data_IF_410483094851
#
_entry.id   IF_410483094851
#
_cell.length_a   1.000
_cell.length_b   1.000
_cell.length_c   1.000
_cell.angle_alpha   90.00
_cell.angle_beta   90.00
_cell.angle_gamma   90.00
#
_symmetry.space_group_name_H-M   'P 1'
#
loop_
_entity.id
_entity.type
_entity.pdbx_description
1 polymer ?
#
# COMPACT_ATOMS: atom_id res chain seq x y z
N UNK A 1 21.24 44.59 -48.94
CA UNK A 1 21.23 43.51 -48.26
C UNK A 1 20.61 43.27 -46.62
N UNK A 2 19.04 42.80 -46.92
CA UNK A 2 18.21 43.52 -45.44
C UNK A 2 18.69 42.01 -44.28
N UNK A 3 18.90 42.81 -43.41
CA UNK A 3 19.12 42.12 -42.19
C UNK A 3 18.12 41.48 -41.28
N UNK A 4 18.07 39.90 -41.27
CA UNK A 4 17.65 38.20 -40.51
C UNK A 4 18.13 37.84 -39.53
N UNK A 5 18.14 37.95 -38.83
CA UNK A 5 17.89 36.87 -37.70
C UNK A 5 17.17 37.28 -36.36
N UNK A 6 16.11 38.02 -36.01
CA UNK A 6 15.72 39.04 -34.83
C UNK A 6 14.02 37.86 -34.35
N UNK A 7 13.77 36.65 -34.90
CA UNK A 7 13.01 35.80 -34.94
C UNK A 7 13.13 34.61 -34.21
N UNK A 8 13.30 34.46 -32.96
CA UNK A 8 13.42 33.03 -32.27
C UNK A 8 13.37 33.69 -30.89
N UNK A 9 14.23 34.08 -30.25
CA UNK A 9 13.81 34.52 -28.75
C UNK A 9 13.09 34.86 -28.46
N UNK A 10 12.39 36.20 -29.26
CA UNK A 10 10.71 36.98 -29.01
C UNK A 10 10.08 35.52 -29.40
N UNK A 11 9.91 34.62 -30.15
CA UNK A 11 8.47 33.71 -30.29
C UNK A 11 8.85 33.02 -29.10
N UNK A 12 9.70 32.97 -28.74
CA UNK A 12 10.00 31.71 -27.59
C UNK A 12 9.26 32.45 -26.21
N UNK A 13 9.57 33.59 -25.98
CA UNK A 13 9.16 34.29 -25.07
C UNK A 13 7.43 34.57 -25.00
N UNK A 14 7.30 34.96 -26.41
CA UNK A 14 5.61 34.95 -26.19
C UNK A 14 5.01 33.80 -26.00
N UNK A 15 5.78 32.99 -26.18
CA UNK A 15 5.33 31.63 -26.30
C UNK A 15 5.48 31.18 -24.50
N UNK A 16 6.21 31.28 -24.10
CA UNK A 16 6.43 31.02 -22.55
C UNK A 16 4.86 32.52 -22.14
N UNK A 17 4.90 33.20 -22.01
CA UNK A 17 3.86 34.37 -21.60
C UNK A 17 2.25 33.83 -21.97
N UNK A 18 2.13 33.56 -23.02
CA UNK A 18 0.47 32.87 -23.49
C UNK A 18 0.66 31.65 -23.00
N UNK A 19 1.40 30.78 -22.07
CA UNK A 19 0.64 29.52 -21.54
C UNK A 19 -0.06 30.07 -20.55
N UNK A 20 -1.18 29.60 -20.45
CA UNK A 20 -2.39 29.81 -19.99
C UNK A 20 -1.50 29.58 -18.23
N UNK A 21 -1.99 30.24 -17.42
CA UNK A 21 -1.99 29.83 -15.71
C UNK A 21 -2.94 28.96 -15.57
N UNK A 22 -3.59 28.08 -16.44
CA UNK A 22 -4.83 27.24 -15.85
C UNK A 22 -4.47 25.69 -15.90
N UNK A 23 -3.28 25.22 -15.78
CA UNK A 23 -2.92 23.59 -15.70
C UNK A 23 -1.88 23.79 -14.54
N UNK A 24 -2.23 24.63 -13.75
CA UNK A 24 -1.09 24.53 -12.25
C UNK A 24 -1.77 23.83 -11.22
N UNK A 25 -3.14 24.09 -11.04
CA UNK A 25 -3.90 23.23 -9.81
C UNK A 25 -3.24 22.08 -9.42
N UNK A 26 -3.01 20.92 -10.44
CA UNK A 26 -2.97 19.51 -9.88
C UNK A 26 -1.35 19.25 -9.66
N UNK A 27 -0.30 20.20 -10.36
CA UNK A 27 0.89 20.37 -9.98
C UNK A 27 1.26 20.88 -8.41
N UNK A 28 0.49 22.32 -8.34
CA UNK A 28 0.33 23.22 -7.70
C UNK A 28 -0.09 21.73 -5.57
N UNK A 29 -1.14 21.08 -6.08
CA UNK A 29 -1.71 20.26 -5.55
C UNK A 29 -0.79 19.12 -4.80
N UNK A 30 -0.12 18.50 -5.97
CA UNK A 30 1.03 17.56 -6.07
C UNK A 30 2.41 18.02 -5.09
N UNK A 31 2.85 19.37 -5.24
CA UNK A 31 3.99 19.97 -4.48
C UNK A 31 3.55 20.12 -3.35
N UNK A 32 2.14 20.91 -2.86
CA UNK A 32 1.85 20.36 -1.55
C UNK A 32 2.06 19.55 -0.73
N UNK A 33 1.13 18.62 -1.68
CA UNK A 33 1.31 16.86 -1.09
C UNK A 33 2.82 16.84 -0.48
N UNK A 34 3.74 16.63 -1.58
CA UNK A 34 5.05 16.31 -1.23
C UNK A 34 5.44 17.47 -0.26
N UNK A 35 5.11 18.75 -0.04
CA UNK A 35 5.56 19.66 0.95
C UNK A 35 4.67 18.97 2.36
N UNK A 36 3.47 18.68 2.61
CA UNK A 36 3.25 17.45 3.65
C UNK A 36 3.48 16.53 4.36
N UNK A 37 3.90 16.34 3.46
CA UNK A 37 4.75 14.55 3.61
C UNK A 37 6.42 14.41 4.25
N UNK A 38 6.79 15.68 4.14
CA UNK A 38 7.95 15.71 5.09
C UNK A 38 7.74 16.41 6.45
N UNK A 39 6.61 16.13 6.91
CA UNK A 39 6.48 15.84 8.50
C UNK A 39 7.15 14.36 8.45
N UNK A 40 8.20 14.49 8.82
CA UNK A 40 9.28 13.48 9.33
C UNK A 40 8.22 13.10 10.87
N UNK A 41 7.71 12.30 10.87
CA UNK A 41 7.65 11.75 12.40
C UNK A 41 8.82 11.27 13.43
N UNK A 42 8.85 12.39 14.56
CA UNK A 42 9.73 12.30 15.46
C UNK A 42 9.88 10.74 15.83
N UNK A 43 11.50 10.65 15.27
CA UNK A 43 11.43 8.55 15.50
C UNK A 43 11.79 8.65 17.57
N UNK A 44 11.86 9.63 18.13
CA UNK A 44 12.06 9.67 19.30
C UNK A 44 10.17 9.83 20.00
N UNK A 45 8.87 10.13 19.13
CA UNK A 45 7.95 10.24 20.05
C UNK A 45 7.48 8.48 20.81
N UNK A 46 6.94 9.12 21.82
CA UNK A 46 7.01 7.70 22.67
C UNK A 46 5.76 6.99 22.15
N UNK A 47 6.49 5.22 21.80
CA UNK A 47 5.35 4.05 21.16
C UNK A 47 4.49 4.62 21.79
N UNK A 48 3.21 5.27 21.51
CA UNK A 48 2.00 4.64 21.84
C UNK A 48 1.49 3.24 21.22
N UNK A 49 0.84 2.86 22.28
CA UNK A 49 0.96 0.64 22.00
C UNK A 49 0.14 0.61 20.92
N UNK A 50 0.54 0.06 19.99
CA UNK A 50 -0.02 -0.48 18.99
C UNK A 50 -1.30 0.05 18.53
N UNK A 51 -2.04 -1.46 20.21
CA UNK A 51 -3.69 -1.24 19.75
C UNK A 51 -4.31 -0.06 20.32
N UNK A 52 -3.85 0.86 21.06
CA UNK A 52 -4.34 1.74 20.76
C UNK A 52 -4.44 2.99 19.88
N UNK A 53 -3.41 2.74 19.21
CA UNK A 53 -3.39 3.60 17.85
C UNK A 53 -4.43 2.86 16.84
N UNK A 54 -4.28 1.20 16.87
CA UNK A 54 -5.36 0.47 15.77
C UNK A 54 -6.39 0.85 16.37
N UNK A 55 -7.17 1.02 17.99
CA UNK A 55 -7.97 1.68 18.36
C UNK A 55 -8.89 3.12 17.86
N UNK A 56 -7.81 3.96 18.08
CA UNK A 56 -8.19 5.45 17.62
C UNK A 56 -8.73 5.51 16.16
N UNK A 57 -7.97 5.09 15.43
CA UNK A 57 -7.80 4.72 14.09
C UNK A 57 -9.10 4.09 13.48
N UNK A 58 -9.39 3.02 14.29
CA UNK A 58 -10.78 2.59 14.00
C UNK A 58 -11.87 3.23 14.24
N UNK A 59 -12.14 3.67 15.35
CA UNK A 59 -13.16 4.82 15.66
C UNK A 59 -12.90 6.23 15.13
N UNK A 60 -11.75 6.90 14.23
CA UNK A 60 -11.65 7.82 13.56
C UNK A 60 -12.60 7.75 12.06
N UNK A 61 -11.99 6.51 11.61
CA UNK A 61 -12.47 5.65 10.00
C UNK A 61 -13.74 4.99 10.48
N UNK A 62 -14.26 4.75 11.53
CA UNK A 62 -15.39 3.49 11.40
C UNK A 62 -16.58 4.18 10.82
N UNK A 63 -16.97 4.21 9.36
CA UNK A 63 -18.31 4.67 8.68
C UNK A 63 -19.30 3.65 9.08
N UNK A 64 -20.61 4.39 9.18
CA UNK A 64 -22.28 4.05 9.32
C UNK A 64 -22.43 3.67 8.16
N UNK A 65 -22.91 2.33 8.42
CA UNK A 65 -24.25 1.63 6.92
C UNK A 65 -23.91 0.31 6.52
N UNK A 66 -23.98 0.16 5.95
CA UNK A 66 -24.04 -2.14 5.50
C UNK A 66 -22.34 -2.11 5.62
N UNK A 67 -22.63 -3.52 6.24
CA UNK A 67 -21.20 -4.09 6.47
C UNK A 67 -20.64 -4.57 5.13
N UNK A 68 -19.32 -4.65 4.45
CA UNK A 68 -19.08 -5.49 3.39
C UNK A 68 -19.22 -6.81 3.51
N UNK A 69 -19.81 -7.74 2.66
CA UNK A 69 -20.71 -9.16 2.56
C UNK A 69 -19.50 -9.53 1.76
N UNK A 70 -18.70 -10.49 2.23
CA UNK A 70 -18.07 -11.08 0.87
C UNK A 70 -18.31 -12.72 1.10
N UNK A 71 -18.63 -13.10 0.08
CA UNK A 71 -18.70 -14.91 -0.53
C UNK A 71 -17.35 -15.13 -0.82
N UNK A 72 -16.82 -16.25 0.22
CA UNK A 72 -15.48 -17.28 -0.14
C UNK A 72 -15.55 -18.06 -0.65
N UNK A 73 -15.36 -18.49 -1.75
CA UNK A 73 -14.33 -20.11 -2.22
C UNK A 73 -13.39 -20.67 -1.50
N UNK A 74 -13.32 -21.46 -0.72
CA UNK A 74 -11.94 -21.73 -0.23
C UNK A 74 -10.71 -22.26 -1.50
N UNK A 75 -11.32 -22.74 -2.72
CA UNK A 75 -10.88 -23.33 -3.90
C UNK A 75 -10.21 -21.66 -4.55
N UNK A 76 -10.87 -21.04 -4.35
CA UNK A 76 -10.48 -19.62 -5.06
C UNK A 76 -10.73 -18.17 -4.47
N UNK A 77 -9.81 -18.64 -3.00
CA UNK A 77 -9.77 -17.51 -2.07
C UNK A 77 -9.35 -16.13 -1.95
N UNK A 78 -8.28 -16.01 -2.97
CA UNK A 78 -7.67 -14.82 -3.56
C UNK A 78 -8.72 -14.43 -4.91
N UNK A 79 -8.96 -14.37 -5.38
CA UNK A 79 -9.85 -14.19 -6.56
C UNK A 79 -11.29 -13.70 -6.31
N UNK A 80 -11.73 -14.61 -5.07
CA UNK A 80 -12.77 -14.09 -4.00
C UNK A 80 -12.81 -12.67 -3.75
N UNK A 81 -11.46 -12.81 -2.91
CA UNK A 81 -11.06 -11.52 -2.41
C UNK A 81 -10.38 -10.14 -3.21
N UNK A 82 -10.25 -10.46 -4.17
CA UNK A 82 -9.45 -9.30 -5.49
C UNK A 82 -10.87 -8.85 -5.80
N UNK A 83 -12.09 -9.33 -6.43
CA UNK A 83 -13.18 -9.17 -6.93
C UNK A 83 -14.13 -8.66 -5.64
N UNK A 84 -14.02 -8.97 -4.72
CA UNK A 84 -14.93 -8.22 -3.13
C UNK A 84 -13.84 -6.41 -3.28
N UNK A 85 -12.68 -6.83 -2.83
CA UNK A 85 -12.03 -5.23 -3.00
C UNK A 85 -11.91 -4.09 -4.13
N UNK A 86 -12.05 -5.00 -5.29
CA UNK A 86 -12.01 -4.56 -6.49
C UNK A 86 -13.36 -3.24 -6.49
N UNK A 87 -14.32 -3.86 -5.75
CA UNK A 87 -16.22 -2.81 -5.86
C UNK A 87 -15.80 -1.71 -5.22
N UNK A 88 -16.66 -1.10 -6.41
CA UNK A 88 -16.41 0.61 -5.98
C UNK A 88 -17.67 0.46 -4.62
N UNK A 89 -18.27 -0.25 -4.09
CA UNK A 89 -19.19 -0.28 -3.25
C UNK A 89 -18.23 -0.64 -1.94
N UNK A 90 -17.09 -1.69 -2.05
CA UNK A 90 -16.00 -1.86 -1.00
C UNK A 90 -15.96 -0.85 -0.10
N UNK A 91 -15.45 -0.89 1.19
CA UNK A 91 -15.00 0.09 1.91
C UNK A 91 -14.58 -0.27 3.50
N UNK A 92 -12.85 -0.14 3.32
CA UNK A 92 -12.26 -0.89 4.21
C UNK A 92 -12.44 -0.57 5.26
N UNK A 93 -12.81 0.87 6.20
CA UNK A 93 -13.62 1.34 7.18
C UNK A 93 -14.96 0.62 7.70
N UNK A 94 -15.63 -0.02 7.13
CA UNK A 94 -16.96 -0.59 7.49
C UNK A 94 -16.73 -2.28 8.03
N UNK A 95 -17.30 -2.55 8.51
CA UNK A 95 -17.35 -4.17 9.36
C UNK A 95 -17.38 -5.03 7.93
N UNK A 96 -16.32 -6.04 8.37
CA UNK A 96 -16.60 -6.94 7.04
C UNK A 96 -17.23 -8.50 7.91
N UNK A 97 -18.29 -8.99 6.63
CA UNK A 97 -18.81 -9.93 6.89
C UNK A 97 -17.97 -11.11 6.17
N UNK A 98 -17.73 -12.05 6.07
CA UNK A 98 -17.01 -13.40 5.70
C UNK A 98 -18.09 -14.66 5.54
N UNK A 99 -18.44 -15.13 4.98
CA UNK A 99 -18.96 -16.30 4.91
C UNK A 99 -18.72 -17.14 3.84
N UNK A 100 -17.74 -18.45 3.76
CA UNK A 100 -17.40 -19.35 3.21
C UNK A 100 -18.59 -20.53 2.16
N UNK A 101 -18.78 -20.28 1.26
CA UNK A 101 -19.82 -20.51 0.09
C UNK A 101 -20.21 -21.91 0.38
N UNK A 102 -21.01 -22.57 0.43
CA UNK A 102 -21.65 -23.84 0.88
C UNK A 102 -21.29 -24.11 2.36
N UNK A 103 -21.48 -23.55 3.33
CA UNK A 103 -21.04 -23.17 4.80
C UNK A 103 -21.98 -22.59 5.62
N UNK A 104 -22.41 -23.43 6.37
CA UNK A 104 -23.38 -22.48 7.22
C UNK A 104 -22.56 -22.04 8.81
N UNK A 105 -22.08 -20.66 8.62
CA UNK A 105 -21.55 -20.10 9.68
C UNK A 105 -22.65 -20.24 10.70
N UNK A 106 -22.48 -20.32 11.97
CA UNK A 106 -22.74 -19.64 13.57
C UNK A 106 -22.53 -18.87 14.02
N UNK A 107 -21.38 -18.89 13.86
CA UNK A 107 -20.14 -17.48 14.49
C UNK A 107 -19.81 -16.47 13.30
N UNK A 108 -20.30 -15.15 13.15
CA UNK A 108 -19.68 -14.37 11.97
C UNK A 108 -18.09 -13.93 12.90
N UNK A 109 -17.68 -14.57 13.44
CA UNK A 109 -16.20 -13.96 14.00
C UNK A 109 -15.38 -15.12 13.63
N UNK A 110 -15.95 -16.15 13.76
CA UNK A 110 -14.61 -17.73 12.83
C UNK A 110 -14.27 -17.38 11.48
N UNK A 111 -15.34 -17.32 10.54
CA UNK A 111 -15.10 -17.10 8.87
C UNK A 111 -14.25 -15.98 9.14
N UNK A 112 -14.04 -14.51 9.31
CA UNK A 112 -13.34 -13.55 9.19
C UNK A 112 -11.60 -13.77 9.21
N UNK A 113 -11.77 -14.51 10.62
CA UNK A 113 -10.60 -14.55 11.33
C UNK A 113 -9.62 -15.49 10.50
N UNK A 114 -10.72 -16.44 9.94
CA UNK A 114 -9.66 -17.36 8.79
C UNK A 114 -9.72 -16.87 7.77
N UNK A 115 -10.56 -16.29 7.10
CA UNK A 115 -9.84 -15.53 5.69
C UNK A 115 -9.13 -14.52 6.06
N UNK A 116 -8.74 -14.05 7.23
CA UNK A 116 -7.64 -12.39 7.58
C UNK A 116 -6.50 -13.70 7.50
N UNK A 117 -6.28 -14.39 8.26
CA UNK A 117 -5.18 -15.19 8.74
C UNK A 117 -4.18 -16.27 7.65
N UNK A 118 -5.44 -16.11 6.66
CA UNK A 118 -5.07 -17.25 5.31
C UNK A 118 -4.63 -18.42 5.79
N UNK A 119 -4.10 -19.03 4.89
CA UNK A 119 -3.41 -20.83 5.06
C UNK A 119 -2.03 -20.46 5.78
N UNK A 120 -1.93 -21.48 6.65
CA UNK A 120 -0.08 -21.78 7.44
C UNK A 120 1.09 -22.07 6.41
N UNK A 121 2.24 -21.27 6.24
CA UNK A 121 3.25 -20.90 5.73
C UNK A 121 3.95 -20.18 5.61
N UNK A 122 5.47 -20.75 5.62
CA UNK A 122 6.05 -19.20 5.56
C UNK A 122 6.26 -18.95 3.98
N UNK A 123 5.71 -17.77 4.04
CA UNK A 123 6.04 -17.02 2.66
C UNK A 123 6.70 -16.11 2.30
N UNK A 124 7.32 -15.77 1.32
CA UNK A 124 8.47 -14.47 1.46
C UNK A 124 7.40 -13.97 -0.09
N UNK A 125 7.89 -12.59 0.19
CA UNK A 125 7.58 -11.77 -0.85
C UNK A 125 8.57 -11.85 -1.91
N UNK A 126 8.28 -12.01 -3.31
CA UNK A 126 8.79 -11.73 -4.30
C UNK A 126 8.55 -10.38 -5.32
N UNK A 127 9.76 -9.73 -5.53
CA UNK A 127 9.40 -8.28 -6.38
C UNK A 127 9.21 -8.98 -7.94
N UNK A 128 8.01 -9.04 -8.00
CA UNK A 128 7.70 -9.17 -9.61
C UNK A 128 7.10 -7.98 -10.38
N UNK A 129 7.92 -7.16 -11.37
CA UNK A 129 7.24 -6.25 -11.35
C UNK A 129 6.26 -6.50 -12.74
N UNK A 130 6.33 -7.35 -13.10
CA UNK A 130 4.86 -7.78 -14.27
C UNK A 130 3.57 -7.59 -13.32
N UNK A 131 3.56 -7.93 -11.80
CA UNK A 131 2.14 -7.71 -10.90
C UNK A 131 2.33 -5.90 -10.78
N UNK A 132 2.85 -5.24 -11.15
CA UNK A 132 2.19 -3.50 -10.70
C UNK A 132 0.69 -3.55 -10.96
N UNK A 133 0.49 -3.59 -12.12
CA UNK A 133 -0.97 -3.61 -12.89
C UNK A 133 -1.92 -4.06 -11.54
N UNK A 134 -1.76 -3.57 -10.33
CA UNK A 134 -2.96 -3.42 -9.57
C UNK A 134 -3.26 -4.81 -8.33
N UNK A 135 -2.07 -5.57 -8.22
CA UNK A 135 -2.12 -6.82 -7.40
C UNK A 135 -1.33 -6.58 -6.09
N UNK A 136 -0.29 -5.35 -6.30
CA UNK A 136 0.21 -4.95 -4.66
C UNK A 136 -0.70 -3.76 -4.23
N UNK A 137 -1.49 -3.54 -4.66
CA UNK A 137 -2.66 -2.55 -4.50
C UNK A 137 -3.13 -3.19 -3.65
N UNK A 138 -3.84 -4.26 -4.45
CA UNK A 138 -4.87 -5.12 -3.51
C UNK A 138 -4.33 -5.42 -2.38
N UNK A 139 -3.03 -6.00 -2.09
CA UNK A 139 -2.13 -6.39 -1.31
C UNK A 139 -1.98 -5.46 -0.27
N UNK A 140 -2.03 -4.43 -0.39
CA UNK A 140 -1.84 -3.33 0.49
C UNK A 140 -3.16 -3.16 1.13
N UNK A 141 -4.08 -2.83 0.52
CA UNK A 141 -5.55 -3.04 0.83
C UNK A 141 -6.07 -4.04 1.90
N UNK A 142 -5.96 -5.42 1.77
CA UNK A 142 -6.11 -6.61 1.91
C UNK A 142 -4.50 -6.55 3.62
N UNK A 143 -3.86 -5.51 3.24
CA UNK A 143 -2.98 -6.12 4.76
C UNK A 143 -3.95 -4.74 5.58
N UNK A 144 -3.83 -3.59 5.46
CA UNK A 144 -4.86 -2.65 6.00
C UNK A 144 -5.99 -2.99 6.24
N UNK A 145 -6.51 -3.77 5.86
CA UNK A 145 -7.87 -4.08 6.41
C UNK A 145 -7.56 -5.33 7.83
N UNK A 146 -6.81 -5.88 7.42
CA UNK A 146 -6.86 -6.92 8.16
C UNK A 146 -5.98 -6.34 9.67
N UNK A 147 -5.45 -5.08 9.54
CA UNK A 147 -5.31 -4.41 10.27
C UNK A 147 -5.91 -3.38 10.91
N UNK A 148 -7.43 -3.05 10.10
CA UNK A 148 -8.61 -2.62 11.05
C UNK A 148 -9.43 -3.58 11.67
N UNK A 149 -9.49 -5.23 11.02
CA UNK A 149 -10.35 -6.32 11.57
C UNK A 149 -9.81 -7.11 12.57
N UNK A 150 -8.83 -6.31 13.44
CA UNK A 150 -7.73 -7.21 14.09
C UNK A 150 -7.44 -8.80 13.81
N UNK A 151 -7.01 -8.45 12.81
CA UNK A 151 -6.11 -9.71 11.98
C UNK A 151 -4.32 -9.47 12.19
N UNK A 152 -3.76 -9.86 11.57
CA UNK A 152 -2.56 -10.49 11.96
C UNK A 152 -1.91 -9.31 10.96
N UNK A 153 -2.20 -8.57 9.80
CA UNK A 153 -1.37 -7.30 9.15
C UNK A 153 -0.67 -8.35 8.32
N UNK A 154 0.82 -7.89 8.37
CA UNK A 154 1.57 -8.49 7.25
C UNK A 154 2.51 -8.72 8.43
N UNK A 155 3.12 -10.08 8.49
CA UNK A 155 4.16 -10.15 9.41
C UNK A 155 5.58 -10.93 8.64
N UNK A 156 5.41 -11.27 7.26
CA UNK A 156 6.53 -11.91 6.69
C UNK A 156 7.29 -11.11 6.12
N UNK A 157 7.55 -8.94 6.29
CA UNK A 157 7.99 -8.29 5.74
C UNK A 157 9.20 -8.09 6.78
N UNK A 158 10.52 -7.68 5.83
CA UNK A 158 11.12 -7.31 6.89
C UNK A 158 11.24 -5.72 8.21
N UNK A 159 11.82 -5.29 9.08
CA UNK A 159 11.46 -4.28 9.28
C UNK A 159 11.73 -3.00 8.87
N UNK A 160 13.23 -3.29 8.52
CA UNK A 160 13.97 -2.05 7.24
C UNK A 160 12.36 -1.79 6.19
N UNK A 161 11.73 -2.59 5.92
CA UNK A 161 10.86 -1.79 5.02
C UNK A 161 9.76 -1.49 5.44
N UNK A 162 8.94 -1.83 6.63
CA UNK A 162 8.29 -0.59 7.38
C UNK A 162 8.85 0.62 7.33
N UNK A 163 9.53 0.67 7.71
CA UNK A 163 10.40 1.67 7.96
C UNK A 163 10.54 2.99 6.41
N UNK A 164 10.79 2.41 5.65
CA UNK A 164 10.57 2.57 4.54
C UNK A 164 9.23 2.96 4.13
N UNK A 165 8.41 1.93 4.37
CA UNK A 165 6.94 2.90 3.92
C UNK A 165 6.28 3.77 4.82
N UNK A 166 7.14 4.08 5.75
CA UNK A 166 6.66 5.06 6.66
C UNK A 166 7.34 6.64 6.46
N UNK A 167 8.29 6.32 5.56
CA UNK A 167 9.33 7.00 4.99
C UNK A 167 10.18 7.47 5.88
N UNK A 168 10.72 6.43 7.13
CA UNK A 168 12.06 6.63 7.75
C UNK A 168 13.11 6.36 7.41
N UNK A 169 14.14 7.25 7.89
CA UNK A 169 15.36 7.14 7.40
C UNK A 169 15.96 5.32 8.00
N UNK A 170 16.13 4.86 6.93
CA UNK A 170 16.34 3.40 7.85
C UNK A 170 17.81 2.96 7.21
N UNK A 171 18.98 2.46 7.56
CA UNK A 171 20.31 1.70 7.40
C UNK A 171 20.11 0.74 6.55
N UNK A 172 20.45 0.48 5.38
CA UNK A 172 20.49 -0.79 4.81
C UNK A 172 22.14 -1.27 4.64
N UNK A 173 22.92 -1.19 4.88
CA UNK A 173 24.56 -1.33 5.10
C UNK A 173 24.79 -2.60 5.55
N UNK A 174 23.78 -2.86 6.84
CA UNK A 174 23.67 -4.02 7.16
C UNK A 174 22.43 -4.86 7.10
N UNK A 175 22.59 -5.13 5.81
CA UNK A 175 21.28 -6.17 5.54
C UNK A 175 21.72 -7.73 5.58
N UNK A 176 21.09 -8.49 6.11
CA UNK A 176 21.46 -10.09 6.10
C UNK A 176 21.30 -10.44 5.20
N UNK A 177 22.14 -10.65 3.79
CA UNK A 177 21.86 -11.65 2.52
C UNK A 177 21.34 -13.29 2.82
N UNK A 178 21.39 -13.65 3.97
CA UNK A 178 20.88 -14.93 3.91
C UNK A 178 18.80 -14.46 4.89
N UNK A 179 18.51 -14.04 4.51
CA UNK A 179 17.60 -13.34 4.06
C UNK A 179 16.49 -13.47 3.00
N UNK A 180 17.12 -13.26 2.11
CA UNK A 180 16.97 -13.37 0.44
C UNK A 180 16.94 -15.17 0.70
N UNK A 181 15.84 -15.57 0.37
CA UNK A 181 15.60 -17.09 0.18
C UNK A 181 15.73 -17.73 -1.80
N UNK A 182 15.88 -16.06 -2.67
CA UNK A 182 17.00 -16.62 -3.95
C UNK A 182 18.42 -16.85 -3.56
N UNK A 183 18.36 -18.61 -4.22
CA UNK A 183 19.69 -19.44 -3.20
C UNK A 183 20.54 -18.97 -4.56
N UNK A 184 20.35 -18.69 -5.91
CA UNK A 184 21.04 -18.01 -7.02
C UNK A 184 22.16 -16.72 -6.49
N UNK A 185 21.19 -16.05 -6.19
CA UNK A 185 21.17 -14.58 -5.89
C UNK A 185 22.29 -14.58 -4.63
N UNK A 186 22.15 -15.34 -3.59
CA UNK A 186 23.02 -15.44 -2.42
C UNK A 186 24.50 -15.73 -2.89
N UNK A 187 24.43 -17.15 -3.67
CA UNK A 187 25.26 -17.42 -4.30
C UNK A 187 26.41 -16.69 -4.59
N UNK A 188 25.71 -16.14 -5.47
CA UNK A 188 26.59 -14.55 -6.20
C UNK A 188 26.79 -13.51 -5.64
N UNK A 189 26.48 -12.99 -4.67
CA UNK A 189 27.02 -11.70 -4.35
C UNK A 189 27.88 -12.81 -3.24
N UNK A 190 27.57 -13.70 -2.77
CA UNK A 190 28.96 -14.31 -1.42
C UNK A 190 30.05 -14.10 -2.48
N UNK A 191 29.96 -14.59 -4.01
CA UNK A 191 31.21 -14.97 -4.95
C UNK A 191 32.13 -13.47 -4.77
N UNK A 192 31.52 -12.19 -5.04
CA UNK A 192 31.64 -10.83 -5.29
C UNK A 192 32.38 -10.22 -3.80
N UNK A 193 32.27 -10.51 -2.80
CA UNK A 193 32.75 -9.92 -1.48
C UNK A 193 33.89 -10.80 -1.24
#
# INVERSE_FOLDING_TARGET
MPSRSDCSYDLYVDLLDNLDAHEDDDIQRAIQESLNDEQIVDPKAPLTDLQELLKEHKLSCTRSGDPNEIIVRRTKLLESAYRAVKSKMFDCCKELVVQFSGEDAIDAGGPQREFLEGSEGKMTFTHNLKLLENKYWLAGRLVGMSLIHDGPGLECIHPIVYQLMCGLPCDVYDFDVTLITDHDFVETVQRVQ
#
